data_IF_891647463620
#
_entry.id   IF_891647463620
#
_cell.length_a   1.000
_cell.length_b   1.000
_cell.length_c   1.000
_cell.angle_alpha   90.00
_cell.angle_beta   90.00
_cell.angle_gamma   90.00
#
_symmetry.space_group_name_H-M   'P 1'
#
loop_
_entity.id
_entity.type
_entity.pdbx_description
1 polymer ?
#
# COMPACT_ATOMS: atom_id res chain seq x y z
N UNK A 1 13.12 1.36 -11.39
CA UNK A 1 12.57 0.55 -10.62
C UNK A 1 11.88 1.14 -9.08
N UNK A 2 10.66 0.75 -8.75
CA UNK A 2 9.71 1.38 -7.50
C UNK A 2 9.99 0.39 -6.75
N UNK A 3 9.97 0.45 -5.37
CA UNK A 3 9.94 -0.45 -4.45
C UNK A 3 9.53 0.16 -3.17
N UNK A 4 8.57 -0.22 -2.13
CA UNK A 4 8.64 0.35 -0.53
C UNK A 4 10.16 0.23 -0.03
N UNK A 5 10.69 1.35 0.64
CA UNK A 5 11.54 1.41 0.59
C UNK A 5 11.28 1.32 2.25
N UNK A 6 11.09 0.33 3.05
CA UNK A 6 10.73 -0.08 4.33
C UNK A 6 12.07 0.96 5.50
N UNK A 7 13.09 1.21 4.96
CA UNK A 7 14.19 2.26 5.99
C UNK A 7 13.89 3.61 6.09
N UNK A 8 12.75 4.19 5.25
CA UNK A 8 12.42 5.50 4.73
C UNK A 8 10.81 5.57 5.71
N UNK A 9 10.66 4.47 6.32
CA UNK A 9 9.38 4.70 6.86
C UNK A 9 9.14 4.51 8.64
N UNK A 10 8.80 5.29 9.45
CA UNK A 10 8.67 5.42 10.79
C UNK A 10 8.71 4.15 10.98
N UNK A 11 9.06 4.23 12.09
CA UNK A 11 9.04 2.80 13.05
C UNK A 11 8.23 2.72 14.29
N UNK A 12 7.19 2.80 14.60
CA UNK A 12 6.25 2.74 15.98
C UNK A 12 6.42 2.05 16.71
N UNK A 13 6.98 1.78 18.20
CA UNK A 13 6.51 0.98 18.81
C UNK A 13 4.99 0.08 19.28
N UNK A 14 4.37 0.80 18.82
CA UNK A 14 2.74 0.37 18.88
C UNK A 14 1.65 0.77 18.60
N UNK A 15 0.73 0.69 17.89
CA UNK A 15 -0.63 0.98 17.28
C UNK A 15 -0.23 2.76 17.39
N UNK A 16 -0.09 3.04 16.38
CA UNK A 16 -0.71 4.84 16.20
C UNK A 16 -1.81 5.28 16.43
N UNK A 17 -2.39 6.23 16.84
CA UNK A 17 -3.57 6.10 17.41
C UNK A 17 -4.22 7.61 15.60
N UNK A 18 -5.74 7.50 14.93
CA UNK A 18 -6.02 8.46 14.23
C UNK A 18 -5.37 7.41 12.96
N UNK A 19 -4.43 6.76 12.90
CA UNK A 19 -4.12 6.21 11.88
C UNK A 19 -4.98 4.66 10.99
N UNK A 20 -5.15 4.17 9.69
CA UNK A 20 -5.67 3.32 9.14
C UNK A 20 -4.75 2.28 8.83
N UNK A 21 -5.00 1.04 9.25
CA UNK A 21 -3.95 -0.51 8.62
C UNK A 21 -4.26 -0.41 7.27
N UNK A 22 -2.69 -0.48 6.61
CA UNK A 22 -3.29 -1.20 4.94
C UNK A 22 -3.29 -2.23 5.14
N UNK A 23 -3.54 -2.96 4.39
CA UNK A 23 -4.62 -4.51 3.67
C UNK A 23 -3.30 -5.09 3.41
N UNK A 24 -2.53 -6.29 4.04
CA UNK A 24 -1.51 -7.24 3.52
C UNK A 24 -2.11 -8.00 2.68
N UNK A 25 -2.27 -7.37 1.28
CA UNK A 25 -2.25 -7.66 0.06
C UNK A 25 -1.73 -6.93 -0.96
N UNK A 26 -1.94 -7.16 -2.17
CA UNK A 26 -1.46 -5.96 -3.20
C UNK A 26 -1.92 -5.10 -2.83
N UNK A 27 -2.89 -4.87 -2.76
CA UNK A 27 -3.78 -3.28 -2.44
C UNK A 27 -3.29 -2.19 -1.50
N UNK A 28 -2.73 -3.05 -0.33
CA UNK A 28 -2.53 -2.17 0.73
C UNK A 28 -0.58 -2.39 0.55
N UNK A 29 -0.15 -2.94 -0.34
CA UNK A 29 1.31 -2.83 -0.70
C UNK A 29 1.51 -1.79 -1.78
N UNK A 30 0.83 -1.63 -2.70
CA UNK A 30 0.77 -0.75 -3.98
C UNK A 30 -0.16 0.20 -3.11
N UNK A 31 -0.88 0.77 -2.54
CA UNK A 31 -0.99 2.06 -1.30
C UNK A 31 0.30 2.30 -1.31
N UNK A 32 1.13 2.07 -0.22
CA UNK A 32 2.34 2.30 0.41
C UNK A 32 2.97 3.20 -0.20
N UNK A 33 3.29 1.60 -1.67
CA UNK A 33 4.31 2.40 -2.58
C UNK A 33 3.59 3.49 -3.39
N UNK A 34 2.78 3.72 -4.02
CA UNK A 34 2.02 4.99 -4.37
C UNK A 34 2.23 6.08 -3.53
N UNK A 35 2.34 6.09 -2.08
CA UNK A 35 2.48 7.00 -1.10
C UNK A 35 3.47 7.74 -0.86
N UNK A 36 4.21 6.65 -1.12
CA UNK A 36 6.31 7.07 -0.70
C UNK A 36 6.79 7.67 -2.04
N UNK A 37 6.12 6.87 -2.96
CA UNK A 37 6.48 7.62 -4.53
C UNK A 37 5.77 8.91 -4.82
N UNK A 38 4.62 9.67 -3.99
CA UNK A 38 4.28 10.50 -4.07
C UNK A 38 4.23 11.94 -3.68
N UNK A 39 5.75 11.33 -2.46
CA UNK A 39 6.38 11.79 -1.68
C UNK A 39 5.45 12.46 0.23
N UNK A 40 4.61 11.28 -0.28
CA UNK A 40 3.75 11.33 1.25
C UNK A 40 4.38 9.86 2.42
N UNK A 41 5.42 9.60 2.34
CA UNK A 41 6.29 8.76 2.89
C UNK A 41 6.00 9.26 4.83
N UNK A 42 6.20 10.22 4.49
CA UNK A 42 5.94 10.60 6.40
C UNK A 42 4.70 10.09 7.08
N UNK A 43 3.49 9.95 6.29
CA UNK A 43 2.49 9.43 6.46
C UNK A 43 2.12 8.28 7.01
N UNK A 44 3.44 7.09 6.63
CA UNK A 44 3.20 6.12 6.59
C UNK A 44 3.82 5.49 7.81
N UNK A 45 3.52 4.44 8.97
CA UNK A 45 3.96 4.21 9.74
C UNK A 45 4.11 2.57 10.05
N UNK A 46 5.47 2.12 10.64
CA UNK A 46 5.19 0.57 10.63
C UNK A 46 5.53 0.08 11.80
N UNK A 47 5.09 -1.39 12.23
CA UNK A 47 5.30 -1.54 13.73
C UNK A 47 5.65 -3.13 13.59
N UNK A 48 6.44 -3.34 14.71
CA UNK A 48 7.15 -4.68 14.44
C UNK A 48 6.14 -5.65 14.74
N UNK A 49 6.51 -6.76 14.38
CA UNK A 49 5.07 -7.74 14.21
C UNK A 49 6.12 -9.14 15.13
N UNK A 50 7.36 -8.91 15.55
CA UNK A 50 7.68 -9.87 16.47
C UNK A 50 7.08 -11.03 16.87
N UNK A 51 7.25 -12.19 16.74
CA UNK A 51 6.55 -13.44 16.82
C UNK A 51 5.54 -13.84 16.16
N UNK A 52 5.47 -14.37 15.47
CA UNK A 52 4.98 -15.16 14.33
C UNK A 52 5.55 -16.18 13.32
N UNK A 53 5.68 -17.40 13.10
CA UNK A 53 5.91 -18.42 11.99
C UNK A 53 4.39 -18.58 11.28
N UNK A 54 3.75 -17.32 11.13
CA UNK A 54 2.42 -18.11 10.54
C UNK A 54 2.57 -18.70 9.20
N UNK A 55 2.38 -19.99 9.16
CA UNK A 55 2.34 -20.47 7.60
C UNK A 55 1.62 -19.66 6.83
N UNK A 56 0.67 -19.08 6.99
CA UNK A 56 -0.24 -18.47 5.93
C UNK A 56 0.49 -16.92 5.48
N UNK A 57 1.88 -16.58 6.31
CA UNK A 57 2.44 -15.33 5.73
C UNK A 57 3.08 -15.73 4.38
N UNK A 58 4.00 -16.89 3.70
CA UNK A 58 4.65 -17.13 2.97
C UNK A 58 3.89 -17.62 1.79
N UNK A 59 2.47 -17.50 1.46
CA UNK A 59 1.25 -17.80 0.58
C UNK A 59 1.07 -16.76 0.15
N UNK A 60 0.51 -15.67 1.29
CA UNK A 60 0.75 -14.37 0.95
C UNK A 60 1.57 -13.36 0.14
N UNK A 61 2.72 -13.66 0.97
CA UNK A 61 4.11 -13.25 0.56
C UNK A 61 4.26 -13.48 -1.25
N UNK A 62 4.43 -14.60 -1.53
CA UNK A 62 4.20 -15.28 -2.97
C UNK A 62 3.36 -14.84 -3.73
N UNK A 63 1.71 -14.60 -3.40
CA UNK A 63 0.90 -13.81 -4.18
C UNK A 63 0.79 -12.37 -4.47
N UNK A 64 1.49 -11.43 -2.81
CA UNK A 64 1.66 -10.37 -3.34
C UNK A 64 2.89 -10.20 -4.35
N UNK A 65 3.87 -10.79 -4.41
CA UNK A 65 4.94 -10.93 -5.19
C UNK A 65 4.59 -10.70 -6.27
N UNK A 66 4.14 -11.85 -6.92
CA UNK A 66 3.86 -12.93 -8.13
C UNK A 66 3.08 -11.49 -8.79
N UNK A 67 1.93 -10.86 -8.31
CA UNK A 67 1.55 -10.09 -9.30
C UNK A 67 1.73 -8.47 -8.82
N UNK A 68 2.71 -8.21 -8.22
CA UNK A 68 3.91 -7.10 -7.71
C UNK A 68 4.66 -7.30 -9.43
N UNK A 69 5.48 -8.40 -9.29
CA UNK A 69 5.88 -9.23 -10.68
C UNK A 69 5.54 -8.51 -12.01
N UNK A 70 4.24 -8.50 -11.81
CA UNK A 70 3.81 -8.30 -13.51
C UNK A 70 3.49 -7.36 -13.67
N UNK A 71 4.06 -5.85 -12.63
CA UNK A 71 3.86 -4.53 -12.76
C UNK A 71 5.03 -4.41 -13.56
N UNK A 72 5.25 -4.18 -14.50
CA UNK A 72 6.78 -3.16 -15.35
C UNK A 72 7.43 -2.30 -14.28
N UNK A 73 8.32 -2.78 -14.03
CA UNK A 73 9.11 -2.14 -13.35
C UNK A 73 9.10 -1.53 -11.67
N UNK A 74 8.07 -2.68 -11.02
CA UNK A 74 7.89 -2.34 -9.71
C UNK A 74 8.61 -3.75 -9.46
N UNK A 75 8.92 -3.75 -7.72
CA UNK A 75 9.01 -4.76 -7.17
C UNK A 75 9.08 -4.77 -5.70
N UNK A 76 8.97 -6.25 -4.87
CA UNK A 76 8.25 -6.67 -3.62
C UNK A 76 9.15 -6.40 -2.78
N UNK A 77 9.03 -5.49 -1.93
CA UNK A 77 9.84 -4.91 -0.64
C UNK A 77 10.05 -6.14 0.20
N UNK A 78 11.52 -6.92 0.54
CA UNK A 78 11.57 -7.80 1.03
C UNK A 78 11.32 -7.43 2.63
N UNK A 79 11.02 -8.55 4.03
CA UNK A 79 10.46 -8.11 4.86
C UNK A 79 9.22 -7.11 5.02
N UNK A 80 8.55 -6.84 3.96
CA UNK A 80 7.32 -6.15 3.99
C UNK A 80 6.45 -6.61 5.19
N UNK A 81 6.04 -8.02 5.42
CA UNK A 81 4.95 -8.98 6.24
C UNK A 81 5.81 -8.91 7.55
N UNK A 82 6.94 -9.11 7.79
CA UNK A 82 7.65 -8.60 9.21
C UNK A 82 6.93 -7.06 9.91
N UNK A 83 6.24 -6.24 9.33
CA UNK A 83 5.65 -5.19 10.02
C UNK A 83 4.05 -4.90 9.53
N UNK A 84 3.91 -4.77 10.74
CA UNK A 84 2.17 -3.87 10.42
C UNK A 84 2.10 -2.55 10.13
N UNK A 85 1.31 -2.65 8.87
CA UNK A 85 1.28 -1.21 8.48
C UNK A 85 0.04 0.03 8.28
N UNK A 86 0.45 1.01 8.77
CA UNK A 86 -0.49 2.04 9.02
C UNK A 86 0.06 2.95 8.16
N UNK A 87 -1.55 4.04 7.69
CA UNK A 87 -0.99 5.12 7.12
C UNK A 87 -1.98 6.63 7.69
N UNK A 88 -1.77 7.12 7.58
CA UNK A 88 -2.37 8.74 7.50
C UNK A 88 -3.50 9.30 6.96
N UNK A 89 -4.69 9.02 6.74
CA UNK A 89 -5.84 9.02 5.79
C UNK A 89 -5.72 10.42 5.84
N UNK A 90 -6.39 10.93 4.05
CA UNK A 90 -6.50 12.17 4.50
C UNK A 90 -7.60 13.57 4.77
N UNK A 91 -8.21 12.62 5.19
CA UNK A 91 -9.60 13.17 5.90
C UNK A 91 -10.50 11.85 6.66
N UNK A 92 -11.62 12.34 7.39
CA UNK A 92 -12.31 12.14 8.42
C UNK A 92 -13.13 10.87 7.27
N UNK A 93 -12.87 9.82 6.90
CA UNK A 93 -13.90 9.00 6.05
C UNK A 93 -14.80 7.67 6.98
N UNK A 94 -15.48 7.64 6.54
CA UNK A 94 -15.62 6.47 7.06
C UNK A 94 -15.49 4.89 6.62
N UNK A 95 -14.69 5.06 5.31
CA UNK A 95 -13.63 3.92 4.93
C UNK A 95 -13.13 4.39 3.85
N UNK A 96 -11.58 4.61 3.64
CA UNK A 96 -10.70 5.15 2.99
C UNK A 96 -10.56 4.18 1.93
N UNK A 97 -10.76 2.94 2.15
CA UNK A 97 -10.41 1.63 0.98
C UNK A 97 -11.77 1.90 -0.30
N UNK A 98 -13.19 2.55 0.11
CA UNK A 98 -14.38 3.09 -0.44
C UNK A 98 -13.99 4.21 -1.40
N UNK A 99 -12.97 5.04 -0.69
CA UNK A 99 -13.05 6.17 -1.51
C UNK A 99 -11.80 6.16 -2.36
N UNK A 100 -10.52 5.20 -2.03
CA UNK A 100 -9.84 4.52 -3.39
C UNK A 100 -10.35 3.51 -4.24
N UNK A 101 -11.01 3.07 -4.12
CA UNK A 101 -12.05 2.41 -4.91
C UNK A 101 -12.63 3.10 -6.36
N UNK A 102 -13.23 4.14 -5.14
CA UNK A 102 -14.07 4.75 -6.28
C UNK A 102 -12.95 6.25 -7.43
N UNK A 103 -12.06 6.33 -6.43
CA UNK A 103 -11.10 7.24 -7.07
C UNK A 103 -10.57 6.31 -8.39
N UNK A 104 -10.16 5.01 -8.06
CA UNK A 104 -9.90 4.25 -9.08
C UNK A 104 -10.95 3.79 -10.17
N UNK A 105 -11.78 3.52 -9.75
CA UNK A 105 -12.75 2.81 -10.82
C UNK A 105 -13.02 4.07 -12.20
N UNK A 106 -13.03 5.25 -12.04
CA UNK A 106 -13.13 5.76 -13.54
C UNK A 106 -11.55 6.05 -14.31
N UNK A 107 -10.43 5.30 -13.87
CA UNK A 107 -9.39 5.61 -14.65
C UNK A 107 -8.72 4.17 -14.86
N UNK A 108 -9.60 2.95 -14.28
CA UNK A 108 -9.53 1.65 -15.36
C UNK A 108 -10.39 1.71 -16.15
N UNK A 109 -9.81 1.06 -17.37
CA UNK A 109 -9.75 1.33 -18.93
C UNK A 109 -10.43 0.34 -19.57
N UNK A 110 -10.19 -0.88 -18.67
CA UNK A 110 -10.66 -2.35 -19.00
C UNK A 110 -12.00 -2.81 -17.83
N UNK A 111 -12.82 -3.55 -18.10
CA UNK A 111 -13.60 -4.84 -16.87
C UNK A 111 -12.63 -5.49 -16.29
N UNK A 112 -11.45 -6.02 -17.01
CA UNK A 112 -10.49 -6.89 -16.26
C UNK A 112 -9.02 -6.17 -16.56
N UNK A 113 -8.58 -5.03 -15.40
CA UNK A 113 -7.63 -4.29 -15.25
C UNK A 113 -6.24 -4.94 -15.23
N UNK A 114 -5.52 -4.95 -15.98
CA UNK A 114 -3.98 -5.89 -15.52
C UNK A 114 -3.59 -5.19 -14.28
N UNK A 115 -2.71 -5.55 -14.03
CA UNK A 115 -1.52 -5.43 -12.87
C UNK A 115 -1.26 -4.04 -12.98
N UNK A 116 -1.15 -3.73 -14.08
CA UNK A 116 0.00 -2.59 -14.75
C UNK A 116 -1.58 -1.21 -14.82
N UNK A 117 -2.59 -1.26 -15.13
CA UNK A 117 -3.70 -0.75 -15.13
C UNK A 117 -3.80 0.01 -13.71
N UNK A 118 -3.76 -1.35 -13.22
CA UNK A 118 -4.71 -1.31 -11.54
C UNK A 118 -3.44 -0.73 -10.70
N UNK A 119 -1.95 -0.53 -11.35
CA UNK A 119 -0.90 0.45 -10.46
C UNK A 119 -0.79 1.66 -10.51
N UNK A 120 -1.03 1.95 -12.13
CA UNK A 120 -1.32 3.37 -12.48
C UNK A 120 -2.46 4.15 -12.34
N UNK A 121 -3.63 3.62 -12.35
CA UNK A 121 -4.87 4.13 -11.39
C UNK A 121 -5.13 3.81 -10.15
N UNK A 122 -3.88 3.31 -9.48
CA UNK A 122 -3.69 3.44 -7.85
C UNK A 122 -2.87 4.45 -7.72
N UNK A 123 -1.83 5.18 -8.41
CA UNK A 123 -0.92 5.91 -8.40
C UNK A 123 -1.82 7.27 -8.69
N UNK A 124 -2.06 7.58 -9.30
CA UNK A 124 -2.93 8.51 -9.70
C UNK A 124 -4.57 8.83 -8.76
N UNK A 125 -5.30 7.85 -8.33
CA UNK A 125 -6.38 7.99 -7.19
C UNK A 125 -5.37 8.44 -6.07
N UNK A 126 -4.00 7.46 -5.87
CA UNK A 126 -3.55 8.21 -4.57
C UNK A 126 -2.74 9.71 -4.46
N UNK A 127 -2.72 10.32 -5.71
CA UNK A 127 -1.87 11.41 -5.73
C UNK A 127 -3.23 12.31 -5.62
N UNK A 128 -4.36 12.13 -6.41
CA UNK A 128 -5.89 12.77 -6.17
C UNK A 128 -6.33 12.90 -4.87
N UNK A 129 -6.02 12.09 -4.27
CA UNK A 129 -6.77 11.68 -2.87
C UNK A 129 -5.82 12.24 -1.51
N UNK A 130 -4.49 12.80 -1.65
CA UNK A 130 -3.48 13.12 -0.80
C UNK A 130 -2.93 14.51 -1.09
N UNK A 131 -3.51 15.21 -2.44
CA UNK A 131 -2.87 16.13 -3.16
C UNK A 131 -3.43 17.33 -2.29
N UNK A 132 -2.55 18.12 -2.03
CA UNK A 132 -2.66 19.24 -0.63
C UNK A 132 -4.00 19.77 -0.35
N UNK A 133 -4.50 19.34 0.66
CA UNK A 133 -5.70 19.85 1.75
C UNK A 133 -4.33 20.43 3.20
#
# INVERSE_FOLDING_TARGET
>A
MSILRIEDVEQAASFPEGMEMATENVWGYLLLLCLQESGHGSRIVRVSREQEPIEYRTEIDEGIRSHVADVDGVDYAPGFLDWAWYFQAPGPWISFWSRLADAMEPLLASEAPTPTENYQAMKQAVAALFADR
#
